data_IF_111521815939
#
_entry.id   IF_111521815939
#
_cell.length_a   1.000
_cell.length_b   1.000
_cell.length_c   1.000
_cell.angle_alpha   90.00
_cell.angle_beta   90.00
_cell.angle_gamma   90.00
#
_symmetry.space_group_name_H-M   'P 1'
#
loop_
_entity.id
_entity.type
_entity.pdbx_description
1 polymer ?
#
# COMPACT_ATOMS: atom_id res chain seq x y z
N UNK A 1 -67.85 39.42 49.35
CA UNK A 1 -67.92 38.29 48.40
C UNK A 1 -65.76 38.51 47.34
N UNK A 2 -65.63 37.19 48.14
CA UNK A 2 -63.99 37.21 47.53
C UNK A 2 -63.50 36.33 46.56
N UNK A 3 -63.49 36.85 45.26
CA UNK A 3 -62.86 35.92 44.12
C UNK A 3 -61.42 35.45 44.24
N UNK A 4 -61.10 33.81 44.56
CA UNK A 4 -60.03 33.38 44.37
C UNK A 4 -59.53 33.52 43.03
N UNK A 5 -58.58 33.80 42.81
CA UNK A 5 -57.50 33.67 41.40
C UNK A 5 -56.74 32.16 41.75
N UNK A 6 -57.31 31.86 40.93
CA UNK A 6 -56.34 30.42 40.76
C UNK A 6 -54.97 30.68 39.57
N UNK A 7 -53.40 30.79 39.85
CA UNK A 7 -52.40 30.48 38.86
C UNK A 7 -52.39 29.69 38.73
N UNK A 8 -52.54 29.05 37.62
CA UNK A 8 -51.80 27.88 36.67
C UNK A 8 -50.33 28.12 36.30
N UNK A 9 -49.38 27.24 36.97
CA UNK A 9 -48.04 27.36 36.45
C UNK A 9 -48.00 26.37 35.27
N UNK A 10 -47.97 26.72 34.37
CA UNK A 10 -47.35 25.58 33.02
C UNK A 10 -45.83 25.37 33.40
N UNK A 11 -45.51 24.53 33.38
CA UNK A 11 -44.41 23.60 33.58
C UNK A 11 -44.08 23.69 32.21
N UNK A 12 -43.33 24.30 31.26
CA UNK A 12 -42.54 23.86 30.09
C UNK A 12 -41.36 23.02 30.28
N UNK A 13 -41.58 22.12 30.04
CA UNK A 13 -40.39 20.63 30.15
C UNK A 13 -39.66 21.23 28.97
N UNK A 14 -38.40 21.72 28.97
CA UNK A 14 -37.29 21.86 27.82
C UNK A 14 -36.89 20.72 27.59
N UNK A 15 -37.37 19.75 26.60
CA UNK A 15 -36.66 18.93 26.18
C UNK A 15 -35.22 18.76 25.66
N UNK A 16 -34.27 18.95 26.48
CA UNK A 16 -33.06 19.30 25.46
C UNK A 16 -32.63 18.28 24.53
N UNK A 17 -32.87 18.19 23.43
CA UNK A 17 -32.05 17.64 22.30
C UNK A 17 -30.85 17.28 22.40
N UNK A 18 -30.57 16.33 22.82
CA UNK A 18 -28.62 15.99 23.23
C UNK A 18 -28.51 15.61 21.86
N UNK A 19 -27.58 16.63 20.73
CA UNK A 19 -27.35 15.95 19.64
C UNK A 19 -27.04 14.58 19.57
N UNK A 20 -27.65 14.08 18.95
CA UNK A 20 -27.27 12.58 18.71
C UNK A 20 -25.71 12.77 17.90
N UNK A 21 -24.65 11.71 18.90
CA UNK A 21 -23.73 11.51 18.32
C UNK A 21 -24.09 10.53 16.98
N UNK A 22 -23.81 11.60 15.76
CA UNK A 22 -23.88 10.68 14.28
C UNK A 22 -22.70 9.73 15.11
N UNK A 23 -22.92 8.06 14.65
CA UNK A 23 -22.15 7.09 14.34
C UNK A 23 -21.31 7.61 12.70
N UNK A 24 -20.17 8.27 13.79
CA UNK A 24 -18.75 8.80 12.46
C UNK A 24 -18.84 7.75 11.82
N UNK A 25 -19.23 7.56 10.70
CA UNK A 25 -18.55 6.68 9.69
C UNK A 25 -17.20 6.33 9.89
N UNK A 26 -16.75 4.86 9.82
CA UNK A 26 -15.22 4.33 10.71
C UNK A 26 -14.36 4.89 9.70
N UNK A 27 -13.19 4.65 10.08
CA UNK A 27 -11.95 5.20 10.09
C UNK A 27 -11.63 4.76 8.15
N UNK A 28 -11.57 5.61 7.32
CA UNK A 28 -11.52 5.47 5.89
C UNK A 28 -9.92 5.40 5.73
N UNK A 29 -9.43 3.96 5.20
CA UNK A 29 -7.96 3.49 5.08
C UNK A 29 -7.99 3.33 3.49
N UNK A 30 -7.35 4.08 2.89
CA UNK A 30 -6.79 3.16 1.09
C UNK A 30 -5.37 3.29 1.81
N UNK A 31 -5.02 2.02 0.82
CA UNK A 31 -3.60 1.73 1.22
C UNK A 31 -2.82 0.69 0.36
N UNK A 32 -1.80 1.57 0.30
CA UNK A 32 -0.96 0.35 -1.36
C UNK A 32 -1.19 -1.05 -0.75
N UNK A 33 -1.34 -1.97 -1.89
CA UNK A 33 -1.87 -3.22 -1.79
C UNK A 33 -0.32 -4.55 -1.03
N UNK A 34 0.71 -3.99 -1.32
CA UNK A 34 1.78 -4.80 -0.39
C UNK A 34 1.32 -4.04 1.36
N UNK A 35 0.57 -3.47 1.82
CA UNK A 35 0.07 -2.94 3.29
C UNK A 35 -0.42 -3.73 3.37
N UNK A 36 -1.15 -4.50 2.72
CA UNK A 36 -2.55 -5.54 3.26
C UNK A 36 -1.80 -6.28 4.54
N UNK A 37 -1.08 -7.00 4.64
CA UNK A 37 -1.03 -8.04 5.77
C UNK A 37 -0.78 -7.18 6.98
N UNK A 38 0.13 -6.18 7.17
CA UNK A 38 1.02 -5.41 8.03
C UNK A 38 -0.43 -4.30 8.31
N UNK A 39 -1.15 -3.68 7.55
CA UNK A 39 -2.40 -2.82 7.96
C UNK A 39 -3.60 -3.44 8.54
N UNK A 40 -3.79 -4.61 8.21
CA UNK A 40 -4.98 -5.87 8.79
C UNK A 40 -4.49 -6.22 10.33
N UNK A 41 -3.24 -6.17 10.53
CA UNK A 41 -2.51 -6.95 11.91
C UNK A 41 -2.60 -5.22 12.75
N UNK A 42 -2.48 -4.31 11.89
CA UNK A 42 -2.24 -3.05 12.91
C UNK A 42 -3.80 -2.45 13.29
N UNK A 43 -4.83 -2.72 12.62
CA UNK A 43 -5.77 -2.16 12.65
C UNK A 43 -6.52 -3.14 13.56
N UNK A 44 -6.13 -4.79 13.74
CA UNK A 44 -6.25 -5.83 15.06
C UNK A 44 -6.21 -4.89 16.19
N UNK A 45 -4.71 -4.20 16.67
CA UNK A 45 -4.08 -4.15 17.39
C UNK A 45 -3.91 -2.48 17.74
N UNK A 46 -4.88 -1.95 17.02
CA UNK A 46 -5.15 -0.83 16.85
C UNK A 46 -5.90 -0.26 18.13
N UNK A 47 -5.84 0.47 19.40
CA UNK A 47 -6.80 1.10 20.63
C UNK A 47 -8.24 1.72 20.50
N UNK A 48 -8.93 1.25 19.55
CA UNK A 48 -10.18 2.13 19.00
C UNK A 48 -11.44 0.77 19.03
N UNK A 49 -12.00 1.27 19.27
CA UNK A 49 -13.58 0.74 19.95
C UNK A 49 -13.91 -0.34 18.80
N UNK A 50 -14.42 -1.90 18.72
CA UNK A 50 -14.69 -2.11 17.43
C UNK A 50 -15.51 -1.28 17.21
N UNK A 51 -15.44 -1.69 15.24
CA UNK A 51 -16.11 -0.87 14.13
C UNK A 51 -15.66 0.31 13.72
N UNK A 52 -14.56 0.77 14.55
CA UNK A 52 -14.44 2.56 14.23
C UNK A 52 -13.33 2.38 13.27
N UNK A 53 -13.35 1.83 12.60
CA UNK A 53 -11.93 1.63 11.52
C UNK A 53 -13.28 0.72 10.48
N UNK A 54 -13.14 1.43 9.59
CA UNK A 54 -13.60 0.49 8.07
C UNK A 54 -13.03 -0.04 7.52
N UNK A 55 -13.82 -1.37 6.56
CA UNK A 55 -13.06 -2.16 5.94
C UNK A 55 -11.85 -1.51 5.09
N UNK A 56 -10.35 -1.80 5.30
CA UNK A 56 -9.71 -0.92 4.35
C UNK A 56 -10.26 -1.54 3.03
N UNK A 57 -9.21 0.12 2.07
CA UNK A 57 -9.47 -0.38 0.47
C UNK A 57 -7.72 -0.54 -0.46
N UNK A 58 -7.39 -1.67 -0.66
CA UNK A 58 -5.89 -2.39 -1.03
C UNK A 58 -6.14 -2.30 -2.56
N UNK A 59 -4.40 -1.43 -2.98
CA UNK A 59 -4.69 -1.39 -4.66
C UNK A 59 -3.61 -0.96 -4.74
N UNK A 60 -2.84 -0.72 -5.84
CA UNK A 60 -2.08 0.46 -6.54
C UNK A 60 -2.41 2.09 -5.86
N UNK A 61 -1.46 2.20 -5.63
CA UNK A 61 -1.46 3.82 -4.98
C UNK A 61 -1.91 4.98 -5.69
N UNK A 62 -1.59 5.04 -6.88
CA UNK A 62 -1.69 6.26 -7.88
C UNK A 62 -3.64 5.76 -8.50
N UNK A 63 -3.73 4.38 -8.55
CA UNK A 63 -5.22 4.33 -8.71
C UNK A 63 -6.09 4.99 -7.76
N UNK A 64 -5.81 4.56 -6.70
CA UNK A 64 -6.21 4.85 -5.10
C UNK A 64 -6.33 6.41 -4.81
N UNK A 65 -5.02 7.06 -4.87
CA UNK A 65 -5.06 8.75 -5.33
C UNK A 65 -6.25 9.17 -6.22
N UNK A 66 -6.36 9.19 -7.46
CA UNK A 66 -7.20 9.34 -8.33
C UNK A 66 -8.68 9.01 -8.16
N UNK A 67 -8.97 7.94 -7.22
CA UNK A 67 -10.23 7.57 -6.67
C UNK A 67 -10.85 8.63 -5.84
N UNK A 68 -9.81 9.24 -4.81
CA UNK A 68 -9.71 10.44 -3.90
C UNK A 68 -9.95 11.28 -4.57
N UNK A 69 -9.60 11.92 -5.33
CA UNK A 69 -9.40 13.16 -5.83
C UNK A 69 -10.82 12.94 -6.76
N UNK A 70 -11.41 12.06 -7.52
CA UNK A 70 -12.74 12.12 -7.66
C UNK A 70 -13.78 12.06 -6.90
N UNK A 71 -13.81 12.35 -5.79
CA UNK A 71 -14.41 12.41 -4.27
C UNK A 71 -15.05 11.16 -3.59
N UNK A 72 -13.90 10.26 -4.02
CA UNK A 72 -14.37 9.04 -2.99
C UNK A 72 -13.77 9.84 -1.05
N UNK A 73 -14.49 9.16 -0.37
CA UNK A 73 -14.30 9.61 0.64
C UNK A 73 -13.42 8.59 1.89
N UNK A 74 -11.67 9.11 1.62
CA UNK A 74 -10.70 8.88 2.48
C UNK A 74 -10.24 9.56 3.87
N UNK A 75 -9.81 8.59 4.60
CA UNK A 75 -9.15 9.62 6.28
C UNK A 75 -8.25 9.57 5.68
N UNK A 76 -7.45 8.26 5.11
CA UNK A 76 -5.45 8.79 5.31
C UNK A 76 -5.91 7.94 3.90
N UNK A 77 -4.73 8.14 3.13
CA UNK A 77 -3.88 7.39 2.40
C UNK A 77 -2.68 7.30 2.37
N UNK A 78 -2.62 5.57 2.90
CA UNK A 78 -0.60 5.08 3.09
C UNK A 78 -0.54 4.53 1.72
N UNK A 79 0.71 4.94 0.93
CA UNK A 79 0.88 4.58 -0.66
C UNK A 79 2.50 3.89 -0.24
N UNK A 80 2.66 3.19 -1.44
CA UNK A 80 3.93 2.60 -1.23
C UNK A 80 4.92 3.71 -2.60
N UNK A 81 4.99 4.86 -1.87
CA UNK A 81 5.95 6.17 -2.70
C UNK A 81 5.63 7.34 -1.87
N UNK A 82 6.21 8.04 -1.41
CA UNK A 82 6.11 9.61 -1.24
C UNK A 82 5.23 10.36 -2.29
N UNK A 83 5.38 9.99 -3.29
CA UNK A 83 5.08 11.03 -4.61
C UNK A 83 3.35 10.80 -4.48
N UNK A 84 2.55 9.70 -4.40
CA UNK A 84 0.79 10.00 -4.43
C UNK A 84 0.47 10.69 -3.34
N UNK A 85 0.79 10.62 -2.27
CA UNK A 85 0.67 11.04 -0.76
C UNK A 85 0.73 13.12 -1.02
N UNK A 86 1.83 12.82 -1.56
CA UNK A 86 1.96 14.66 -1.67
C UNK A 86 1.63 15.10 -2.82
N UNK A 87 0.71 14.18 -3.76
CA UNK A 87 -0.44 14.99 -4.74
C UNK A 87 -1.67 15.05 -4.04
N UNK A 88 -2.16 14.49 -3.11
CA UNK A 88 -3.35 14.95 -2.37
C UNK A 88 -3.41 15.83 -0.84
N UNK A 89 -1.75 16.09 -0.67
CA UNK A 89 -1.43 17.18 0.19
C UNK A 89 -1.47 18.20 -0.16
N UNK A 90 -2.71 19.00 1.07
CA UNK A 90 -2.83 20.69 0.64
C UNK A 90 -1.89 21.32 1.41
N UNK A 91 -1.78 22.42 0.81
CA UNK A 91 -0.52 23.32 1.85
C UNK A 91 0.10 23.06 2.58
N UNK A 92 1.11 22.80 3.64
CA UNK A 92 1.34 22.78 5.06
C UNK A 92 0.80 21.53 5.63
N UNK A 93 -0.06 20.41 4.49
CA UNK A 93 -0.14 19.44 5.23
C UNK A 93 0.88 18.32 5.10
N UNK A 94 1.33 17.69 6.55
CA UNK A 94 2.63 16.95 6.15
C UNK A 94 2.38 15.21 5.57
N UNK A 95 3.38 15.19 4.70
CA UNK A 95 3.62 13.51 4.39
C UNK A 95 4.33 13.08 5.22
N UNK A 96 3.46 11.95 5.66
CA UNK A 96 5.13 11.17 7.12
C UNK A 96 5.56 10.02 6.23
N UNK A 97 6.84 10.42 6.12
CA UNK A 97 7.49 8.73 5.35
C UNK A 97 7.11 7.65 6.72
N UNK A 98 6.76 6.55 7.06
CA UNK A 98 6.56 5.95 7.64
C UNK A 98 7.18 4.42 7.75
N UNK A 99 7.53 4.28 6.83
CA UNK A 99 8.28 2.95 6.30
C UNK A 99 9.17 2.76 4.89
N UNK A 100 10.48 2.06 4.89
CA UNK A 100 10.96 1.82 3.73
C UNK A 100 11.07 -0.11 3.46
N UNK A 101 10.66 0.36 1.86
CA UNK A 101 10.87 -1.48 1.31
C UNK A 101 11.90 -1.86 0.48
N UNK A 102 12.15 -2.81 -0.04
CA UNK A 102 13.30 -3.24 -1.06
C UNK A 102 12.20 -3.70 -2.20
N UNK A 103 12.83 -3.68 -3.40
CA UNK A 103 12.06 -4.84 -4.61
C UNK A 103 13.04 -6.29 -4.88
N UNK A 104 12.56 -6.81 -5.02
CA UNK A 104 12.95 -8.49 -5.47
C UNK A 104 12.67 -9.25 -7.01
N UNK A 105 12.99 -10.09 -7.63
CA UNK A 105 12.38 -10.75 -8.75
C UNK A 105 12.27 -11.68 -8.00
N UNK A 106 10.79 -12.28 -8.31
CA UNK A 106 10.34 -13.12 -7.55
C UNK A 106 10.54 -14.16 -9.50
N UNK A 107 10.92 -15.51 -9.36
CA UNK A 107 10.90 -15.83 -10.74
C UNK A 107 10.91 -17.50 -10.65
N UNK A 108 10.86 -18.14 -12.00
CA UNK A 108 10.70 -19.75 -11.43
C UNK A 108 12.00 -20.19 -11.48
N UNK A 109 11.64 -21.35 -10.30
CA UNK A 109 13.25 -22.13 -10.15
C UNK A 109 13.94 -22.47 -11.00
N UNK A 110 13.20 -22.95 -12.30
CA UNK A 110 14.32 -23.56 -13.24
C UNK A 110 15.16 -22.50 -13.76
N UNK A 111 14.69 -21.16 -13.71
CA UNK A 111 15.30 -20.10 -14.20
C UNK A 111 17.09 -19.57 -13.39
N UNK A 112 17.22 -20.85 -12.30
CA UNK A 112 17.98 -20.55 -10.93
C UNK A 112 18.55 -19.52 -10.83
N UNK A 113 18.29 -18.21 -10.63
CA UNK A 113 17.66 -16.72 -10.75
C UNK A 113 19.15 -16.66 -8.80
N UNK A 114 20.18 -16.02 -9.31
CA UNK A 114 20.63 -15.41 -8.06
C UNK A 114 21.32 -13.69 -8.64
N UNK A 115 21.34 -13.06 -7.19
CA UNK A 115 21.62 -11.58 -7.55
C UNK A 115 22.91 -11.26 -8.85
N UNK A 116 23.56 -12.33 -9.19
CA UNK A 116 24.67 -12.07 -10.12
C UNK A 116 24.21 -11.89 -11.44
N UNK A 117 23.21 -13.37 -11.63
CA UNK A 117 22.74 -13.56 -13.12
C UNK A 117 21.74 -13.18 -13.45
N UNK A 118 21.35 -12.25 -12.78
CA UNK A 118 19.97 -11.23 -12.74
C UNK A 118 19.68 -10.44 -13.98
N UNK A 119 20.37 -9.91 -13.91
CA UNK A 119 20.48 -8.50 -15.19
C UNK A 119 20.21 -9.45 -16.64
N UNK A 120 20.90 -10.54 -16.36
CA UNK A 120 21.41 -11.27 -17.88
C UNK A 120 20.12 -12.22 -18.49
N UNK A 121 19.13 -12.47 -17.29
CA UNK A 121 18.23 -12.83 -17.03
C UNK A 121 16.85 -12.43 -17.53
N UNK A 122 16.85 -11.39 -16.95
CA UNK A 122 16.21 -10.17 -17.33
C UNK A 122 16.09 -9.60 -18.73
N UNK A 123 17.29 -9.68 -19.48
CA UNK A 123 17.59 -9.60 -20.68
C UNK A 123 17.72 -9.94 -21.71
N UNK A 124 17.24 -11.86 -21.53
CA UNK A 124 17.05 -12.88 -22.24
C UNK A 124 16.10 -12.31 -22.95
N UNK A 125 15.91 -12.81 -24.24
CA UNK A 125 14.68 -12.06 -25.29
C UNK A 125 13.46 -13.79 -24.83
N UNK A 126 14.12 -15.63 -24.39
CA UNK A 126 13.14 -16.10 -23.96
C UNK A 126 12.68 -16.31 -22.69
N UNK A 127 12.95 -15.22 -22.00
CA UNK A 127 12.83 -14.95 -20.40
C UNK A 127 11.43 -14.23 -20.43
N UNK A 128 10.13 -14.14 -20.58
CA UNK A 128 8.90 -13.10 -20.03
C UNK A 128 9.16 -12.66 -18.58
N UNK A 129 9.34 -11.38 -19.02
CA UNK A 129 9.95 -10.35 -17.69
C UNK A 129 8.24 -9.72 -17.26
N UNK A 130 7.61 -9.41 -16.35
CA UNK A 130 6.46 -8.64 -15.98
C UNK A 130 7.22 -7.77 -15.15
N UNK A 131 5.93 -6.39 -14.56
CA UNK A 131 6.10 -5.15 -13.88
C UNK A 131 4.85 -5.10 -13.24
N UNK A 132 4.69 -4.28 -12.33
CA UNK A 132 3.83 -3.16 -12.15
C UNK A 132 3.63 -1.95 -13.12
N UNK A 133 2.58 -1.46 -13.76
CA UNK A 133 2.17 -0.48 -14.46
C UNK A 133 2.87 1.13 -14.17
N UNK A 134 3.94 1.61 -14.48
CA UNK A 134 4.08 2.88 -14.20
C UNK A 134 3.01 3.60 -13.76
N UNK A 135 2.88 4.98 -13.03
CA UNK A 135 2.18 5.51 -13.02
C UNK A 135 0.64 5.79 -11.96
N UNK A 136 0.65 4.13 -12.06
CA UNK A 136 -0.71 3.57 -11.62
C UNK A 136 -0.12 2.72 -10.56
N UNK A 137 1.06 2.20 -10.60
CA UNK A 137 1.67 1.41 -9.49
C UNK A 137 2.75 1.94 -9.23
N UNK A 138 3.36 2.30 -8.11
CA UNK A 138 4.48 2.25 -7.51
C UNK A 138 5.73 1.39 -7.65
N UNK A 139 5.10 0.27 -7.55
CA UNK A 139 6.20 -0.90 -8.01
C UNK A 139 6.71 -1.09 -9.42
N UNK A 140 6.03 -0.55 -10.23
CA UNK A 140 6.26 0.20 -11.85
C UNK A 140 6.96 0.81 -11.94
N UNK A 141 6.75 1.88 -11.33
CA UNK A 141 8.06 3.19 -11.48
C UNK A 141 9.07 2.85 -10.60
N UNK A 142 9.28 2.24 -9.54
CA UNK A 142 10.33 1.47 -8.78
C UNK A 142 11.00 0.33 -9.90
N UNK A 143 10.73 -0.25 -10.74
CA UNK A 143 10.61 -1.12 -12.09
C UNK A 143 11.68 -0.59 -13.00
N UNK A 144 10.91 0.54 -13.12
CA UNK A 144 11.34 0.95 -14.25
C UNK A 144 12.95 2.26 -13.75
N UNK A 145 12.87 2.68 -12.66
CA UNK A 145 14.00 2.86 -11.97
C UNK A 145 15.07 1.71 -11.64
N UNK A 146 14.87 0.78 -11.97
CA UNK A 146 15.70 -0.80 -11.86
C UNK A 146 16.33 -0.25 -13.17
N UNK A 147 15.41 -0.32 -14.13
CA UNK A 147 16.02 -0.43 -15.72
C UNK A 147 17.13 0.73 -15.91
N UNK A 148 17.01 1.86 -15.07
CA UNK A 148 17.71 2.70 -15.69
C UNK A 148 18.59 2.98 -15.32
N UNK A 149 19.02 2.33 -14.12
CA UNK A 149 19.87 1.76 -13.40
C UNK A 149 21.13 0.73 -13.93
N UNK A 150 20.44 -0.26 -14.85
CA UNK A 150 20.90 -1.43 -15.41
C UNK A 150 21.33 -0.85 -16.41
N UNK A 151 20.91 0.78 -16.92
CA UNK A 151 21.83 1.19 -18.52
C UNK A 151 23.14 1.61 -18.10
N UNK A 152 23.32 1.72 -16.62
CA UNK A 152 25.22 1.92 -16.59
C UNK A 152 25.73 0.90 -16.11
N UNK A 153 25.17 -0.56 -15.80
CA UNK A 153 25.80 -1.87 -15.72
C UNK A 153 25.93 -2.35 -17.65
N UNK A 154 25.16 -2.59 -17.93
CA UNK A 154 25.00 -3.15 -19.33
C UNK A 154 23.71 -1.90 -20.30
N UNK A 155 24.92 -0.94 -21.30
CA UNK A 155 24.69 0.29 -22.26
C UNK A 155 23.18 -1.05 -23.42
N UNK A 156 22.55 -0.32 -23.56
CA UNK A 156 21.46 -0.55 -23.91
C UNK A 156 20.00 -1.32 -23.03
N UNK A 157 20.11 -1.64 -21.93
CA UNK A 157 19.76 -2.64 -21.01
C UNK A 157 18.37 -1.56 -20.89
N UNK A 158 18.63 -0.75 -20.60
CA UNK A 158 17.39 0.18 -19.92
C UNK A 158 15.98 0.25 -21.36
N UNK A 159 16.47 0.39 -22.25
CA UNK A 159 15.63 0.45 -24.04
C UNK A 159 15.03 -1.24 -24.14
N UNK A 160 15.61 -2.44 -23.64
CA UNK A 160 15.83 -3.32 -24.10
C UNK A 160 14.01 -3.58 -23.11
N UNK A 161 15.00 -3.66 -21.33
CA UNK A 161 13.61 -3.99 -20.44
C UNK A 161 12.71 -3.53 -20.47
N UNK A 162 12.53 -2.14 -20.84
CA UNK A 162 11.00 -1.04 -20.70
C UNK A 162 9.90 -1.90 -22.33
N UNK A 163 11.06 -2.36 -23.30
CA UNK A 163 9.98 -2.89 -24.43
C UNK A 163 9.80 -4.18 -23.97
N UNK A 164 10.27 -4.81 -23.41
CA UNK A 164 9.92 -6.13 -23.27
C UNK A 164 8.81 -6.35 -21.87
N UNK A 165 9.16 -5.62 -20.92
CA UNK A 165 8.24 -5.27 -19.37
C UNK A 165 6.33 -5.61 -19.85
N UNK A 166 5.99 -6.55 -19.55
CA UNK A 166 4.47 -6.91 -19.54
C UNK A 166 3.90 -6.23 -18.16
N UNK A 167 3.49 -5.58 -18.39
CA UNK A 167 2.59 -4.41 -17.37
C UNK A 167 1.73 -5.23 -17.08
N UNK A 168 1.59 -6.30 -16.03
CA UNK A 168 0.54 -7.18 -15.55
C UNK A 168 -0.34 -6.57 -14.25
N UNK A 169 0.29 -5.90 -13.85
CA UNK A 169 -0.30 -5.02 -12.56
C UNK A 169 -0.95 -3.87 -12.32
N UNK A 170 -1.78 -2.98 -11.94
CA UNK A 170 -2.13 -1.88 -11.18
C UNK A 170 -2.68 -0.65 -12.64
N UNK A 171 -2.27 -1.61 -13.76
CA UNK A 171 -3.01 -1.23 -15.00
C UNK A 171 -4.83 -1.25 -15.15
N UNK A 172 -5.63 -0.71 -16.00
CA UNK A 172 -6.90 -0.39 -16.07
C UNK A 172 -7.33 -2.20 -16.06
N UNK A 173 -7.28 -2.93 -16.79
CA UNK A 173 -7.56 -4.38 -16.89
C UNK A 173 -6.80 -5.22 -15.93
N UNK A 174 -6.36 -4.78 -14.59
CA UNK A 174 -5.59 -5.57 -13.76
C UNK A 174 -6.73 -6.43 -13.01
N UNK A 175 -6.78 -7.83 -12.85
CA UNK A 175 -7.95 -8.52 -12.25
C UNK A 175 -7.68 -9.29 -12.35
N UNK A 176 -7.85 -10.50 -10.97
CA UNK A 176 -7.49 -11.62 -10.78
C UNK A 176 -7.46 -12.73 -11.80
N UNK A 177 -6.25 -13.57 -12.16
CA UNK A 177 -6.64 -14.13 -13.11
C UNK A 177 -7.11 -16.10 -12.68
N UNK A 178 -6.36 -15.83 -11.38
CA UNK A 178 -7.16 -17.31 -10.88
C UNK A 178 -7.70 -17.26 -9.47
N UNK A 179 -9.19 -17.64 -9.59
CA UNK A 179 -9.73 -17.75 -8.31
C UNK A 179 -9.32 -18.03 -7.06
N UNK A 180 -9.12 -17.09 -5.76
CA UNK A 180 -8.50 -17.42 -4.28
C UNK A 180 -7.51 -16.98 -4.51
N UNK A 181 -6.71 -16.81 -5.36
CA UNK A 181 -5.35 -16.19 -5.59
C UNK A 181 -5.50 -15.31 -5.23
N UNK A 182 -3.95 -13.91 -5.14
CA UNK A 182 -3.77 -12.72 -5.29
C UNK A 182 -3.42 -12.65 -6.54
N UNK A 183 -3.26 -11.41 -6.88
CA UNK A 183 -2.98 -11.13 -8.47
C UNK A 183 -1.78 -11.67 -9.06
N UNK A 184 -0.33 -11.32 -8.13
CA UNK A 184 0.80 -11.44 -8.54
C UNK A 184 0.90 -13.53 -8.90
N UNK A 185 0.53 -14.14 -7.65
CA UNK A 185 0.12 -15.11 -7.52
C UNK A 185 -0.15 -15.92 -8.78
N UNK A 186 -1.91 -15.48 -9.33
CA UNK A 186 -2.36 -15.88 -10.26
C UNK A 186 -1.97 -15.56 -11.64
N UNK A 187 -0.78 -14.62 -12.06
CA UNK A 187 -0.09 -14.13 -12.93
C UNK A 187 1.08 -15.31 -13.31
N UNK A 188 1.66 -15.78 -12.14
CA UNK A 188 2.41 -17.25 -12.36
C UNK A 188 1.58 -18.20 -12.62
N UNK A 189 0.55 -18.49 -11.95
CA UNK A 189 -0.63 -19.93 -11.91
C UNK A 189 -0.82 -20.00 -13.41
N UNK A 190 -1.11 -18.63 -13.95
CA UNK A 190 -1.49 -18.68 -15.58
C UNK A 190 -0.60 -18.32 -16.52
N UNK A 191 0.49 -18.65 -15.96
CA UNK A 191 1.59 -19.28 -16.80
C UNK A 191 2.17 -17.89 -17.58
N UNK A 192 1.49 -16.74 -17.29
CA UNK A 192 1.42 -15.25 -17.90
C UNK A 192 3.43 -14.34 -17.69
N UNK A 193 4.33 -14.98 -17.46
CA UNK A 193 5.35 -14.65 -17.00
C UNK A 193 6.49 -15.77 -16.06
N UNK A 194 7.53 -15.53 -16.81
CA UNK A 194 9.02 -16.09 -15.66
C UNK A 194 9.14 -15.15 -14.63
N UNK A 195 9.75 -14.21 -14.36
CA UNK A 195 9.99 -13.44 -13.98
C UNK A 195 9.34 -11.97 -13.90
N UNK A 196 8.48 -11.57 -12.24
CA UNK A 196 8.17 -10.67 -12.38
C UNK A 196 8.90 -10.17 -10.94
N UNK A 197 9.37 -8.42 -11.40
CA UNK A 197 10.10 -7.36 -9.97
C UNK A 197 8.60 -7.12 -9.55
N UNK A 198 8.47 -7.02 -8.33
CA UNK A 198 7.59 -6.65 -7.10
C UNK A 198 8.27 -6.68 -5.70
N UNK A 199 7.89 -6.11 -4.43
CA UNK A 199 8.03 -5.54 -3.19
C UNK A 199 8.76 -6.77 -2.32
N UNK A 200 9.95 -7.18 -2.07
CA UNK A 200 10.37 -8.17 -1.24
C UNK A 200 9.56 -8.42 0.05
N UNK A 201 8.76 -7.65 0.87
CA UNK A 201 8.03 -7.84 1.85
C UNK A 201 7.07 -8.79 1.43
N UNK A 202 6.45 -8.46 -0.07
CA UNK A 202 5.17 -9.62 -0.15
C UNK A 202 6.05 -10.86 -0.73
N UNK A 203 7.16 -11.28 -0.85
CA UNK A 203 7.46 -12.31 -1.96
C UNK A 203 7.36 -13.16 -1.37
N UNK A 204 7.21 -13.55 0.26
CA UNK A 204 7.32 -15.02 1.49
C UNK A 204 5.92 -15.38 0.85
N UNK A 205 4.58 -14.41 1.00
CA UNK A 205 3.67 -15.06 0.98
C UNK A 205 3.49 -15.91 -0.75
N UNK A 206 3.58 -14.92 -1.31
CA UNK A 206 3.71 -14.90 -2.95
C UNK A 206 4.33 -16.61 -3.00
N UNK A 207 5.77 -16.89 -2.99
CA UNK A 207 6.66 -17.74 -3.11
C UNK A 207 5.67 -19.23 -2.30
N UNK A 208 4.87 -19.32 -1.37
CA UNK A 208 4.24 -20.19 -0.27
C UNK A 208 3.31 -20.43 -1.07
N UNK A 209 2.19 -19.62 -1.97
CA UNK A 209 0.94 -19.42 -2.48
C UNK A 209 1.72 -20.25 -4.37
N UNK A 210 2.50 -20.26 -4.62
CA UNK A 210 2.88 -20.86 -6.13
C UNK A 210 4.40 -21.69 -5.63
N UNK A 211 4.19 -22.92 -5.60
CA UNK A 211 5.46 -23.67 -5.87
C UNK A 211 6.30 -23.75 -6.63
N UNK A 212 7.66 -24.25 -6.69
CA UNK A 212 8.36 -23.36 -7.79
C UNK A 212 8.67 -22.34 -7.95
N UNK A 213 8.23 -20.96 -7.56
CA UNK A 213 9.07 -19.72 -7.04
C UNK A 213 10.07 -19.40 -6.66
N UNK A 214 11.00 -18.87 -6.60
CA UNK A 214 12.37 -18.27 -5.55
C UNK A 214 12.09 -16.64 -5.94
N UNK A 215 12.39 -16.03 -4.61
CA UNK A 215 12.68 -14.81 -4.68
C UNK A 215 13.81 -14.45 -4.25
N UNK A 216 14.16 -13.76 -5.29
CA UNK A 216 15.87 -12.84 -5.40
C UNK A 216 15.96 -11.68 -5.10
N UNK A 217 17.17 -11.45 -4.26
CA UNK A 217 17.41 -9.60 -4.23
C UNK A 217 17.60 -8.93 -5.46
N UNK A 218 17.56 -7.65 -5.59
CA UNK A 218 18.50 -6.94 -6.46
C UNK A 218 19.53 -7.05 -5.86
N UNK A 219 20.57 -7.02 -7.15
CA UNK A 219 22.19 -6.93 -6.96
C UNK A 219 22.17 -5.22 -6.29
N UNK A 220 23.82 -4.71 -5.81
CA UNK A 220 23.44 -3.47 -5.07
C UNK A 220 23.50 -2.60 -6.35
N UNK A 221 23.87 -2.97 -7.56
CA UNK A 221 24.18 -1.84 -8.63
C UNK A 221 22.58 -1.62 -8.81
N UNK A 222 21.59 -2.65 -8.96
CA UNK A 222 20.31 -2.37 -9.29
C UNK A 222 19.18 -1.84 -8.60
N UNK A 223 19.66 -1.91 -6.81
CA UNK A 223 19.06 -2.00 -5.48
C UNK A 223 18.63 -0.40 -5.50
N UNK A 224 16.97 -0.43 -5.48
CA UNK A 224 16.60 1.19 -5.27
C UNK A 224 15.71 0.57 -3.97
N UNK A 225 15.51 1.78 -3.20
CA UNK A 225 14.94 1.27 -1.52
C UNK A 225 13.39 2.23 -1.46
N UNK A 226 12.40 1.86 -1.87
CA UNK A 226 11.00 2.67 -1.82
C UNK A 226 10.92 3.03 -0.46
N UNK A 227 10.55 4.51 -0.35
CA UNK A 227 10.08 5.27 0.61
C UNK A 227 8.23 5.44 0.78
N UNK A 228 7.89 4.77 1.84
CA UNK A 228 6.57 4.65 1.85
C UNK A 228 6.04 5.72 2.54
N UNK A 229 5.11 6.85 1.86
CA UNK A 229 4.46 8.18 2.64
C UNK A 229 2.67 7.56 2.72
N UNK A 230 2.38 8.19 3.75
CA UNK A 230 1.05 8.70 4.13
C UNK A 230 0.97 10.04 4.63
N UNK A 231 -0.51 10.58 4.13
CA UNK A 231 -1.13 11.54 4.46
C UNK A 231 -2.31 11.36 5.53
N UNK A 232 -2.62 12.14 6.18
CA UNK A 232 -3.99 12.27 6.86
C UNK A 232 -4.79 13.08 6.01
N UNK A 233 -5.95 13.05 5.18
CA UNK A 233 -6.90 13.94 4.58
C UNK A 233 -8.20 14.02 5.06
N UNK A 234 -8.04 13.98 6.72
CA UNK A 234 -9.68 14.67 7.08
C UNK A 234 -9.08 15.15 8.42
N UNK A 235 -9.99 15.71 9.40
CA UNK A 235 -10.08 16.24 10.65
C UNK A 235 -10.69 15.28 11.47
N UNK A 236 -10.92 13.68 11.36
CA UNK A 236 -11.25 13.04 11.84
C UNK A 236 -9.79 12.98 13.22
N UNK A 237 -10.12 12.84 14.43
CA UNK A 237 -9.23 12.65 15.36
C UNK A 237 -8.81 11.23 15.49
N UNK A 238 -9.60 10.21 14.97
CA UNK A 238 -9.50 8.57 15.09
C UNK A 238 -8.14 8.50 13.82
N UNK A 239 -8.01 9.65 12.84
CA UNK A 239 -7.20 9.67 11.76
C UNK A 239 -5.79 9.67 12.09
N UNK A 240 -5.13 11.00 12.67
CA UNK A 240 -4.75 11.24 13.25
C UNK A 240 -3.66 10.59 14.42
N UNK A 241 -5.15 9.76 15.10
CA UNK A 241 -4.42 8.69 16.09
C UNK A 241 -3.65 7.27 15.66
N UNK A 242 -4.38 6.94 14.43
CA UNK A 242 -3.86 5.82 13.70
C UNK A 242 -2.69 5.64 13.48
N UNK A 243 -2.42 7.38 12.51
CA UNK A 243 -0.99 8.02 11.68
C UNK A 243 -0.02 7.88 13.35
N UNK A 244 -0.16 8.02 14.25
CA UNK A 244 0.54 8.23 15.58
C UNK A 244 0.81 6.44 15.76
N UNK A 245 -0.07 5.91 15.73
CA UNK A 245 -0.11 4.23 16.01
C UNK A 245 0.64 3.44 15.09
N UNK A 246 0.85 4.06 14.12
CA UNK A 246 1.52 3.13 12.58
C UNK A 246 3.30 4.00 12.98
N UNK A 247 3.56 5.10 13.71
CA UNK A 247 4.60 5.37 13.89
C UNK A 247 5.15 5.40 15.43
N UNK A 248 4.48 4.72 16.36
CA UNK A 248 4.85 4.07 17.33
C UNK A 248 6.03 2.74 17.21
N UNK A 249 6.12 2.88 18.54
CA UNK A 249 7.32 0.93 18.62
C UNK A 249 6.19 -0.29 17.77
N UNK A 250 5.19 -0.17 18.36
CA UNK A 250 4.31 -1.28 17.89
C UNK A 250 4.30 -1.23 16.90
N UNK A 251 3.68 -0.42 16.05
CA UNK A 251 3.42 -0.31 14.69
C UNK A 251 4.48 -0.32 13.86
N UNK A 252 5.94 0.11 14.11
CA UNK A 252 6.91 -0.43 13.33
C UNK A 252 7.51 -1.92 13.50
N UNK A 253 7.10 -2.57 14.81
CA UNK A 253 7.35 -3.30 14.93
C UNK A 253 6.54 -4.86 13.86
N UNK A 254 5.51 -4.60 14.11
CA UNK A 254 4.40 -5.04 12.89
C UNK A 254 5.01 -4.88 11.38
N UNK A 255 5.19 -3.54 11.15
CA UNK A 255 5.73 -3.56 9.81
C UNK A 255 7.30 -4.15 9.06
N UNK A 256 8.28 -4.31 10.71
CA UNK A 256 9.46 -5.18 10.79
C UNK A 256 9.15 -6.89 10.59
N UNK A 257 8.02 -7.08 11.28
CA UNK A 257 7.82 -8.70 10.65
C UNK A 257 6.96 -9.20 9.28
N UNK A 258 6.70 -8.18 9.02
CA UNK A 258 6.09 -7.93 7.92
C UNK A 258 7.00 -7.85 6.39
N UNK A 259 8.63 -7.49 6.83
CA UNK A 259 9.46 -7.32 5.75
C UNK A 259 9.88 -5.98 5.06
N UNK A 260 9.24 -5.12 6.05
CA UNK A 260 9.50 -3.84 5.91
C UNK A 260 10.98 -3.58 6.53
N UNK A 261 11.45 -2.32 6.15
CA UNK A 261 12.17 -1.36 6.68
C UNK A 261 11.83 -0.69 7.60
N UNK A 262 11.92 -0.85 8.91
CA UNK A 262 11.40 0.32 9.75
C UNK A 262 11.67 1.96 10.28
N UNK A 263 11.17 3.29 10.69
CA UNK A 263 11.72 3.99 10.33
C UNK A 263 12.45 4.73 11.72
N UNK A 264 11.75 4.01 13.15
CA UNK A 264 11.74 4.72 14.37
C UNK A 264 12.03 3.40 14.83
N UNK A 265 12.64 2.16 14.77
CA UNK A 265 13.23 1.42 15.44
C UNK A 265 14.71 1.36 15.31
N UNK A 266 15.75 1.18 16.31
CA UNK A 266 17.33 0.89 16.32
C UNK A 266 17.33 -0.54 15.69
N UNK A 267 18.51 -0.30 14.34
CA UNK A 267 18.73 -1.19 13.99
C UNK A 267 19.03 -2.31 14.69
N UNK A 268 18.86 -3.66 14.73
CA UNK A 268 18.99 -4.80 15.16
C UNK A 268 20.66 -4.99 15.35
#
# INVERSE_FOLDING_TARGET
>A
MVGVFKLAILFVCAMMLLPGASLADGLRIYSAGSLNGPLTEMIKDFPAPPGSVATPVFGPSGALRKRIEQGEAADILASADMAQPRMLAHAGQPVIMFTRNRLCALGRESLKLTPDNLLDRMLDPAVRLATSTPGADPSGDYAWAIFARAEAVHPGAQAVLQAKALQLVGGPDTHPLVAGHGVVAGIFLADRTDIMLGYCSSSGAITKEVPGLVSVAMPASLSVGPAYGMVVLSDQPLAARFALFVMSERGQAILQRHGFDPVGLAAP
#
